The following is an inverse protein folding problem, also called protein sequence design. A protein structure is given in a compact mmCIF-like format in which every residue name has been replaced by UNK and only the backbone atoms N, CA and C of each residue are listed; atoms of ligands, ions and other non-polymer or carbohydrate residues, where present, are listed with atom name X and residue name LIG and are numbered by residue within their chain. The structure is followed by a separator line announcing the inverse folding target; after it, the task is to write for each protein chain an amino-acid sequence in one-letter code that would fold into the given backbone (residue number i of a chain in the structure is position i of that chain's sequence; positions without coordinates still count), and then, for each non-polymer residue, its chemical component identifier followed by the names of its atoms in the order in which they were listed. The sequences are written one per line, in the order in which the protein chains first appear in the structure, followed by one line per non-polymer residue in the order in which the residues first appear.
data_IF_746392421366
#
_entry.id   IF_746392421366
#
_cell.length_a   1.000
_cell.length_b   1.000
_cell.length_c   1.000
_cell.angle_alpha   90.00
_cell.angle_beta   90.00
_cell.angle_gamma   90.00
#
_symmetry.space_group_name_H-M   'P 1'
#
loop_
_entity.id
_entity.type
_entity.pdbx_description
1 polymer ?
#
# COMPACT_ATOMS: atom_id res chain seq x y z
N UNK A 1 13.22 -2.76 35.87
CA UNK A 1 11.92 -3.96 36.23
C UNK A 1 11.40 -3.91 34.83
N UNK A 2 11.21 -5.02 34.05
CA UNK A 2 11.14 -6.40 33.09
C UNK A 2 9.12 -5.74 33.56
N UNK A 3 8.80 -5.46 32.57
CA UNK A 3 7.11 -5.33 32.97
C UNK A 3 6.80 -6.83 32.37
N UNK A 4 6.12 -7.83 33.10
CA UNK A 4 5.57 -9.01 32.77
C UNK A 4 4.13 -8.61 31.83
N UNK A 5 3.99 -9.23 30.71
CA UNK A 5 2.88 -9.28 29.72
C UNK A 5 1.62 -9.06 30.67
N UNK A 6 1.24 -10.28 31.41
CA UNK A 6 0.76 -10.24 32.23
C UNK A 6 0.40 -9.72 33.70
N UNK A 7 0.01 -9.19 35.10
CA UNK A 7 0.01 -9.37 36.28
C UNK A 7 -0.57 -10.36 36.65
N UNK A 8 0.86 -10.81 36.77
CA UNK A 8 1.03 -12.07 37.88
C UNK A 8 1.66 -12.20 38.72
N UNK A 9 1.24 -12.30 40.08
CA UNK A 9 1.99 -12.32 41.19
C UNK A 9 2.89 -12.97 41.48
N UNK A 10 3.32 -14.44 41.11
CA UNK A 10 4.21 -15.40 41.47
C UNK A 10 5.60 -15.04 41.06
N UNK A 11 6.55 -16.11 41.49
CA UNK A 11 7.96 -15.59 40.81
C UNK A 11 7.89 -16.15 39.08
N UNK A 12 9.33 -16.00 38.79
CA UNK A 12 9.64 -16.28 37.08
C UNK A 12 8.80 -17.74 36.71
N UNK A 13 9.75 -18.77 37.70
CA UNK A 13 9.10 -20.36 37.38
C UNK A 13 7.72 -20.67 37.35
N UNK A 14 7.00 -19.83 38.42
CA UNK A 14 5.51 -19.68 38.10
C UNK A 14 4.68 -19.14 37.37
N UNK A 15 5.43 -18.08 36.57
CA UNK A 15 5.22 -17.68 35.12
C UNK A 15 5.07 -17.90 34.05
N UNK A 16 6.32 -18.85 34.14
CA UNK A 16 6.38 -19.32 32.95
C UNK A 16 5.79 -20.62 33.08
N UNK A 17 5.31 -21.18 33.64
CA UNK A 17 4.62 -22.53 34.12
C UNK A 17 2.98 -21.82 33.65
N UNK A 18 2.74 -20.85 34.28
CA UNK A 18 1.53 -20.26 33.59
C UNK A 18 1.13 -19.39 32.33
N UNK A 19 2.40 -18.91 31.64
CA UNK A 19 2.44 -18.93 29.88
C UNK A 19 2.01 -20.21 29.67
N UNK A 20 3.06 -21.43 29.46
CA UNK A 20 2.49 -22.63 29.49
C UNK A 20 1.44 -23.00 29.07
N UNK A 21 1.10 -23.00 30.27
CA UNK A 21 -0.94 -23.44 30.22
C UNK A 21 -1.87 -22.39 29.43
N UNK A 22 -1.13 -21.04 29.24
CA UNK A 22 -1.89 -20.31 28.30
C UNK A 22 -1.79 -20.82 27.18
N UNK A 23 -0.40 -21.04 26.93
CA UNK A 23 -0.44 -21.57 25.48
C UNK A 23 -1.18 -22.94 25.16
N UNK A 24 -1.28 -23.80 25.86
CA UNK A 24 -1.94 -24.98 25.77
C UNK A 24 -3.31 -24.75 25.43
N UNK A 25 -4.24 -23.61 26.27
CA UNK A 25 -5.46 -23.51 26.02
C UNK A 25 -5.80 -22.58 24.97
N UNK A 26 -4.90 -22.41 24.24
CA UNK A 26 -4.96 -21.33 22.84
C UNK A 26 -4.57 -22.72 21.65
N UNK A 27 -4.02 -23.48 21.82
CA UNK A 27 -2.89 -24.95 20.86
C UNK A 27 -4.35 -25.29 19.53
N UNK A 28 -6.03 -25.99 20.55
CA UNK A 28 -7.17 -26.41 19.86
C UNK A 28 -7.74 -25.26 18.97
N UNK A 29 -7.18 -23.95 19.10
CA UNK A 29 -7.94 -22.73 17.99
C UNK A 29 -7.27 -22.83 16.89
N UNK A 30 -5.38 -23.33 16.83
CA UNK A 30 -4.83 -23.75 15.86
C UNK A 30 -4.86 -24.96 15.08
N UNK A 31 -5.69 -25.54 14.39
CA UNK A 31 -5.97 -26.91 14.01
C UNK A 31 -5.10 -27.76 14.22
N UNK A 32 -5.06 -28.76 14.98
CA UNK A 32 -4.18 -29.72 15.28
C UNK A 32 -2.48 -30.22 13.87
N UNK A 33 -1.57 -29.93 14.20
CA UNK A 33 -0.80 -30.93 13.78
C UNK A 33 -0.34 -32.36 14.08
N UNK A 34 -0.44 -33.29 12.77
CA UNK A 34 -0.85 -34.67 13.21
C UNK A 34 0.62 -34.90 14.49
N UNK A 35 0.23 -36.33 14.89
CA UNK A 35 1.52 -36.67 15.31
C UNK A 35 3.03 -37.14 14.97
N UNK A 36 3.69 -36.34 14.86
CA UNK A 36 4.91 -36.80 14.84
C UNK A 36 5.72 -38.07 15.46
N UNK A 37 5.46 -39.11 15.19
CA UNK A 37 6.38 -40.54 15.42
C UNK A 37 7.64 -40.43 15.89
N UNK A 38 7.33 -40.67 17.00
CA UNK A 38 9.18 -40.29 18.13
C UNK A 38 9.84 -41.27 17.20
N UNK A 39 10.78 -41.17 16.58
CA UNK A 39 12.21 -42.13 15.94
C UNK A 39 13.25 -41.46 16.99
N UNK A 40 13.13 -42.77 17.82
CA UNK A 40 14.21 -42.49 19.08
C UNK A 40 15.38 -43.09 18.31
N UNK A 41 16.50 -41.78 18.65
CA UNK A 41 18.19 -42.01 17.96
C UNK A 41 18.76 -42.30 19.33
N UNK A 42 19.46 -43.62 19.36
CA UNK A 42 20.01 -44.04 20.15
C UNK A 42 21.42 -43.25 20.16
N UNK A 43 22.09 -42.54 21.29
CA UNK A 43 23.70 -41.64 21.49
C UNK A 43 24.45 -43.25 21.35
N UNK A 44 24.92 -42.84 19.70
CA UNK A 44 26.16 -43.16 19.35
C UNK A 44 27.34 -42.70 19.58
N UNK A 45 28.14 -43.14 20.62
CA UNK A 45 29.53 -42.66 21.08
C UNK A 45 30.39 -42.80 19.81
N UNK A 46 30.39 -41.31 19.48
CA UNK A 46 32.02 -41.70 18.39
C UNK A 46 32.98 -40.16 19.01
N UNK A 47 34.20 -40.25 19.48
CA UNK A 47 34.93 -39.32 19.40
C UNK A 47 35.82 -39.10 18.25
N UNK A 48 35.72 -37.67 17.98
CA UNK A 48 36.06 -37.23 16.50
C UNK A 48 36.15 -35.75 16.41
N UNK A 49 37.13 -35.09 17.24
CA UNK A 49 37.87 -33.81 17.32
C UNK A 49 37.92 -33.14 15.78
N UNK A 50 37.25 -31.67 16.17
CA UNK A 50 37.58 -30.63 15.19
C UNK A 50 36.62 -29.35 16.35
N UNK A 51 37.42 -28.75 17.07
CA UNK A 51 36.66 -27.55 17.27
C UNK A 51 36.61 -26.19 16.99
N UNK A 52 36.29 -25.87 15.94
CA UNK A 52 36.69 -24.46 15.39
C UNK A 52 35.95 -23.53 15.80
N UNK A 53 36.48 -23.25 16.95
CA UNK A 53 36.16 -21.84 17.77
C UNK A 53 35.61 -20.60 17.04
N UNK A 54 34.29 -20.07 16.98
CA UNK A 54 34.24 -19.05 16.63
C UNK A 54 34.71 -17.48 17.32
N UNK A 55 35.64 -17.33 16.75
CA UNK A 55 36.45 -16.28 17.38
C UNK A 55 35.95 -14.83 17.61
N UNK A 56 35.53 -14.70 18.69
CA UNK A 56 34.51 -13.35 18.57
C UNK A 56 35.85 -12.01 19.04
N UNK A 57 36.03 -11.55 18.17
CA UNK A 57 37.07 -9.78 17.98
C UNK A 57 36.36 -8.62 18.50
N UNK A 58 36.61 -8.65 19.70
CA UNK A 58 37.01 -7.32 20.58
C UNK A 58 37.06 -6.10 20.00
N UNK A 59 36.02 -5.94 19.60
CA UNK A 59 36.46 -4.15 18.87
C UNK A 59 36.50 -3.41 19.74
N UNK A 60 37.72 -2.98 20.10
CA UNK A 60 38.36 -1.84 20.58
C UNK A 60 38.41 -0.44 20.21
N UNK A 61 38.05 0.63 19.98
CA UNK A 61 37.95 1.80 19.42
C UNK A 61 39.45 2.39 19.50
N UNK A 62 40.25 2.57 18.72
CA UNK A 62 41.17 3.55 18.56
C UNK A 62 40.82 4.94 18.64
N UNK A 63 41.78 5.53 20.24
CA UNK A 63 41.24 7.10 20.15
C UNK A 63 41.66 7.81 18.77
N UNK A 64 40.88 8.35 18.20
CA UNK A 64 41.03 9.24 17.00
C UNK A 64 42.35 10.51 17.61
N UNK A 65 43.98 9.84 16.51
CA UNK A 65 44.39 11.00 16.43
C UNK A 65 43.81 12.26 15.69
N UNK A 66 44.33 13.26 16.12
CA UNK A 66 44.29 14.56 15.50
C UNK A 66 43.47 14.50 14.15
N UNK A 67 42.53 14.39 13.51
CA UNK A 67 42.42 14.71 11.81
C UNK A 67 41.92 15.69 12.13
N UNK A 68 42.87 16.57 11.00
CA UNK A 68 42.67 18.02 10.81
C UNK A 68 40.95 18.51 9.92
N UNK A 69 40.39 19.26 10.44
CA UNK A 69 38.79 19.19 9.99
C UNK A 69 39.39 20.00 9.36
N UNK A 70 38.88 19.20 7.80
CA UNK A 70 38.97 19.77 6.71
C UNK A 70 37.40 19.92 6.58
N UNK A 71 36.90 21.48 6.44
CA UNK A 71 35.48 21.54 6.17
C UNK A 71 34.91 20.03 4.85
N UNK A 72 34.47 19.36 5.55
CA UNK A 72 33.84 18.58 4.28
C UNK A 72 32.52 19.39 3.77
N UNK A 73 32.64 19.49 2.55
CA UNK A 73 31.47 20.14 1.64
C UNK A 73 29.94 19.46 1.92
N UNK A 74 29.38 20.49 2.21
CA UNK A 74 27.75 20.62 2.75
C UNK A 74 27.10 18.76 2.12
N UNK A 75 28.00 17.85 2.92
CA UNK A 75 26.98 16.39 2.76
C UNK A 75 25.49 16.02 2.69
N UNK A 76 25.01 17.31 3.33
CA UNK A 76 23.65 17.41 2.93
C UNK A 76 23.05 17.65 1.86
N UNK A 77 23.53 18.43 0.78
CA UNK A 77 23.08 19.42 -0.30
C UNK A 77 22.95 18.17 -1.20
N UNK A 78 23.86 17.47 -1.37
CA UNK A 78 23.65 16.08 -2.48
C UNK A 78 22.93 15.06 -1.85
N UNK A 79 22.30 14.86 -1.16
CA UNK A 79 21.60 14.09 -0.58
C UNK A 79 19.92 13.84 -1.32
N UNK A 80 19.61 15.11 -0.97
CA UNK A 80 18.56 15.48 -1.62
C UNK A 80 18.03 15.25 -3.28
N UNK A 81 18.89 15.88 -3.79
CA UNK A 81 19.09 15.69 -5.19
C UNK A 81 18.75 14.21 -6.12
N UNK A 82 19.95 13.80 -5.16
CA UNK A 82 20.44 12.12 -5.66
C UNK A 82 18.52 11.57 -5.42
N UNK A 83 18.44 11.50 -4.28
CA UNK A 83 17.07 11.10 -3.67
C UNK A 83 15.71 11.44 -4.98
N UNK A 84 15.93 12.93 -5.35
CA UNK A 84 14.81 13.41 -6.36
C UNK A 84 15.25 13.03 -7.73
N UNK A 85 16.55 12.47 -8.33
CA UNK A 85 16.77 12.18 -9.26
C UNK A 85 16.47 11.01 -9.31
N UNK A 86 16.18 9.90 -8.36
CA UNK A 86 16.03 8.91 -8.46
C UNK A 86 14.28 8.51 -8.44
N UNK A 87 13.69 8.86 -7.84
CA UNK A 87 12.45 9.48 -8.05
C UNK A 87 11.75 9.68 -9.11
N UNK A 88 12.29 11.17 -9.74
CA UNK A 88 12.18 11.43 -11.27
C UNK A 88 12.32 10.17 -12.35
N UNK A 89 13.42 9.68 -12.10
CA UNK A 89 13.79 9.04 -13.12
C UNK A 89 13.42 7.63 -13.64
N UNK A 90 11.89 7.00 -12.05
CA UNK A 90 11.36 6.19 -11.27
C UNK A 90 9.92 6.10 -12.01
N UNK A 91 9.31 7.52 -12.37
CA UNK A 91 8.08 7.98 -12.92
C UNK A 91 8.00 7.49 -13.97
N UNK A 92 6.90 6.98 -14.29
CA UNK A 92 6.38 5.80 -15.86
C UNK A 92 6.52 7.34 -16.74
N UNK A 93 6.80 7.19 -17.95
CA UNK A 93 6.58 8.28 -18.77
C UNK A 93 5.56 7.53 -20.39
N UNK A 94 6.34 6.72 -20.73
CA UNK A 94 5.06 5.60 -21.58
C UNK A 94 4.38 4.74 -21.13
N UNK A 95 2.97 4.51 -21.72
CA UNK A 95 1.75 3.52 -21.05
C UNK A 95 2.16 2.55 -20.86
N UNK A 96 2.81 1.92 -21.79
CA UNK A 96 3.60 0.10 -21.15
C UNK A 96 4.20 0.40 -19.46
N UNK A 97 5.12 1.34 -19.24
CA UNK A 97 5.63 1.61 -17.82
C UNK A 97 4.59 1.95 -17.29
N UNK A 98 3.67 2.89 -17.41
CA UNK A 98 2.60 2.80 -16.22
C UNK A 98 1.84 1.75 -16.21
N UNK A 99 1.54 0.62 -17.46
CA UNK A 99 0.73 -0.66 -16.80
C UNK A 99 1.64 -1.19 -15.92
N UNK A 100 2.88 -1.53 -16.35
CA UNK A 100 4.11 -2.35 -15.36
C UNK A 100 4.22 -1.46 -13.74
N UNK A 101 4.27 -0.34 -13.72
CA UNK A 101 4.13 0.43 -12.19
C UNK A 101 2.68 0.24 -11.61
N UNK A 102 1.38 0.38 -12.55
CA UNK A 102 0.33 -0.03 -11.47
C UNK A 102 -0.11 -1.49 -11.32
N UNK A 103 1.00 -2.66 -12.09
CA UNK A 103 0.82 -3.96 -11.80
C UNK A 103 1.18 -4.40 -10.62
N UNK A 104 2.96 -3.80 -10.47
CA UNK A 104 4.09 -3.62 -9.25
C UNK A 104 2.97 -3.04 -8.39
N UNK A 105 2.27 -2.04 -8.31
CA UNK A 105 1.56 -1.41 -7.33
C UNK A 105 0.29 -1.94 -6.76
N UNK A 106 0.32 -3.28 -7.59
CA UNK A 106 -1.47 -4.21 -7.07
C UNK A 106 -2.27 -3.71 -7.51
N UNK A 107 -2.40 -2.20 -8.30
CA UNK A 107 -3.56 -1.75 -8.47
C UNK A 107 -4.10 -1.48 -10.02
N UNK A 108 -3.65 -2.66 -10.55
CA UNK A 108 -3.74 -2.97 -12.29
C UNK A 108 -5.20 -3.13 -12.63
N UNK A 109 -6.08 -3.39 -11.86
CA UNK A 109 -7.35 -3.58 -12.20
C UNK A 109 -8.76 -2.88 -11.74
N UNK A 110 -9.79 -2.43 -12.76
CA UNK A 110 -10.73 -0.98 -11.67
C UNK A 110 -10.61 -1.47 -10.17
N UNK A 111 -11.26 -2.20 -9.90
CA UNK A 111 -11.65 -3.54 -8.64
C UNK A 111 -10.55 -3.09 -7.79
N UNK A 112 -9.20 -3.64 -8.02
CA UNK A 112 -8.15 -2.77 -7.28
C UNK A 112 -7.66 -1.30 -7.15
N UNK A 113 -8.14 -0.47 -8.12
CA UNK A 113 -7.71 1.19 -7.95
C UNK A 113 -9.28 1.11 -7.01
N UNK A 114 -10.79 1.02 -7.13
CA UNK A 114 -11.47 1.48 -6.48
C UNK A 114 -11.24 0.71 -4.51
N UNK A 115 -10.61 -0.45 -4.46
CA UNK A 115 -10.38 -0.91 -3.14
C UNK A 115 -9.36 0.04 -2.74
N UNK A 116 -8.43 0.23 -3.61
CA UNK A 116 -7.54 1.28 -2.85
C UNK A 116 -7.51 2.48 -2.66
N UNK A 117 -9.01 3.14 -3.25
CA UNK A 117 -9.55 4.20 -3.11
C UNK A 117 -10.76 3.93 -1.65
N UNK A 118 -10.88 2.90 -1.23
CA UNK A 118 -12.03 2.86 -0.29
C UNK A 118 -11.02 2.81 1.25
N UNK A 119 -10.04 1.90 0.53
CA UNK A 119 -9.00 1.85 2.15
C UNK A 119 -8.35 3.64 2.19
N UNK A 120 -8.35 4.65 1.46
CA UNK A 120 -7.86 5.77 1.55
C UNK A 120 -9.12 6.53 2.83
N UNK A 121 -10.21 6.36 1.80
CA UNK A 121 -11.21 7.14 2.44
C UNK A 121 -11.58 6.37 4.11
N UNK A 122 -10.58 5.60 4.46
CA UNK A 122 -11.21 5.02 5.45
C UNK A 122 -12.05 3.62 5.61
N UNK A 123 -12.20 3.47 4.53
CA UNK A 123 -13.32 2.10 4.76
C UNK A 123 -12.48 0.92 5.40
N UNK A 124 -12.72 -0.02 5.72
CA UNK A 124 -12.19 -1.19 6.51
C UNK A 124 -13.54 -2.27 5.54
N UNK A 125 -12.91 -2.69 4.13
CA UNK A 125 -13.40 -3.85 3.74
C UNK A 125 -13.17 -5.41 4.75
N UNK A 126 -13.60 -6.55 4.52
CA UNK A 126 -13.29 -7.53 5.18
C UNK A 126 -12.05 -7.70 4.80
N UNK A 127 -11.22 -8.18 5.64
CA UNK A 127 -9.66 -8.70 5.08
C UNK A 127 -9.49 -10.11 4.75
N UNK A 128 -9.87 -9.86 2.88
CA UNK A 128 -9.92 -11.19 1.95
C UNK A 128 -8.99 -10.99 1.46
N UNK A 129 -7.95 -11.86 1.50
CA UNK A 129 -6.78 -12.15 0.52
C UNK A 129 -7.30 -12.25 -0.87
N UNK A 130 -7.33 -11.29 -2.03
CA UNK A 130 -7.93 -11.84 -3.48
C UNK A 130 -8.30 -13.28 -3.43
N UNK A 131 -8.72 -13.83 -3.70
CA UNK A 131 -8.96 -15.49 -4.07
C UNK A 131 -9.04 -15.15 -5.90
N UNK A 132 -7.65 -15.12 -6.22
CA UNK A 132 -7.00 -14.68 -7.57
C UNK A 132 -7.61 -16.35 -8.20
N UNK A 133 -8.66 -16.32 -8.73
CA UNK A 133 -9.23 -17.44 -9.79
C UNK A 133 -7.93 -17.69 -10.82
N UNK A 134 -6.94 -17.66 -10.71
CA UNK A 134 -5.82 -17.92 -11.50
C UNK A 134 -5.68 -18.89 -11.26
N UNK A 135 -6.27 -20.01 -12.45
CA UNK A 135 -6.11 -21.52 -12.61
C UNK A 135 -4.59 -21.74 -12.32
N UNK A 136 -4.70 -22.48 -11.69
CA UNK A 136 -3.16 -22.95 -11.35
C UNK A 136 -2.78 -23.94 -12.52
N UNK A 137 -2.19 -23.62 -13.48
CA UNK A 137 -1.45 -24.52 -14.40
C UNK A 137 -0.44 -25.59 -13.98
N UNK A 138 -1.00 -26.83 -13.50
CA UNK A 138 -0.66 -27.76 -12.85
C UNK A 138 -0.28 -28.50 -14.10
N UNK A 139 1.42 -28.47 -14.50
CA UNK A 139 1.95 -29.18 -15.22
C UNK A 139 1.38 -30.86 -15.82
N UNK A 140 0.94 -30.90 -16.82
CA UNK A 140 -0.16 -32.10 -17.61
C UNK A 140 0.77 -33.28 -17.47
N UNK A 141 2.36 -33.09 -17.38
CA UNK A 141 3.10 -34.54 -17.30
C UNK A 141 3.58 -34.71 -15.55
N UNK A 142 2.97 -35.00 -14.55
CA UNK A 142 3.05 -35.38 -13.24
C UNK A 142 3.66 -36.81 -13.00
N UNK A 143 4.85 -37.35 -12.38
CA UNK A 143 4.36 -38.78 -11.83
C UNK A 143 3.59 -38.94 -10.97
N UNK A 144 2.80 -40.04 -11.23
CA UNK A 144 1.74 -40.57 -10.80
C UNK A 144 1.22 -40.90 -8.97
N UNK A 145 2.55 -41.16 -8.56
CA UNK A 145 3.41 -41.11 -7.55
C UNK A 145 3.36 -39.95 -6.69
N UNK A 146 3.11 -38.53 -7.26
CA UNK A 146 3.53 -37.51 -6.04
C UNK A 146 2.88 -36.52 -6.44
N UNK A 147 1.86 -36.11 -7.55
CA UNK A 147 0.64 -35.23 -7.88
C UNK A 147 -0.29 -34.50 -6.93
N UNK A 148 -0.32 -35.23 -5.91
CA UNK A 148 -0.44 -34.22 -4.85
C UNK A 148 0.50 -33.50 -4.00
N UNK A 149 1.37 -33.74 -3.63
CA UNK A 149 2.66 -32.89 -3.07
C UNK A 149 3.20 -32.23 -3.97
N UNK A 150 2.72 -31.69 -5.18
CA UNK A 150 3.71 -31.23 -5.98
C UNK A 150 2.17 -30.17 -6.38
N UNK A 151 1.13 -30.31 -6.14
CA UNK A 151 -0.10 -29.57 -6.60
C UNK A 151 -0.23 -28.49 -5.41
N UNK A 152 0.12 -29.19 -4.13
CA UNK A 152 0.08 -28.56 -3.17
C UNK A 152 0.92 -27.67 -2.56
N UNK A 153 2.79 -28.15 -3.00
CA UNK A 153 3.72 -27.27 -3.37
C UNK A 153 3.15 -26.04 -4.50
N UNK A 154 2.80 -26.06 -5.51
CA UNK A 154 2.19 -25.21 -6.67
C UNK A 154 1.57 -24.17 -5.68
N UNK A 155 0.28 -24.63 -5.09
CA UNK A 155 -0.99 -24.11 -4.65
C UNK A 155 -0.47 -22.79 -3.07
N UNK A 156 0.60 -23.42 -2.38
CA UNK A 156 1.47 -22.70 -1.03
C UNK A 156 2.56 -21.39 -2.31
N UNK A 157 3.08 -21.88 -2.98
CA UNK A 157 3.71 -21.04 -3.68
C UNK A 157 3.06 -20.16 -4.32
N UNK A 158 2.02 -19.71 -5.01
CA UNK A 158 0.65 -18.74 -5.61
C UNK A 158 0.30 -18.35 -4.59
N UNK A 159 0.48 -18.93 -2.93
CA UNK A 159 -0.09 -17.71 -1.79
C UNK A 159 0.71 -17.53 -1.70
N UNK A 160 2.52 -17.81 -1.82
CA UNK A 160 2.99 -16.49 -0.84
C UNK A 160 3.33 -15.37 -2.32
N UNK A 161 3.68 -15.84 -3.55
CA UNK A 161 2.89 -14.91 -4.39
C UNK A 161 2.37 -13.80 -4.41
N UNK A 162 0.92 -14.18 -3.73
CA UNK A 162 -0.48 -13.32 -3.42
C UNK A 162 -0.01 -12.60 -2.42
N UNK A 163 0.80 -13.10 -1.28
CA UNK A 163 1.30 -12.59 -0.15
C UNK A 163 2.10 -11.08 -0.52
N UNK A 164 2.82 -11.53 -1.55
CA UNK A 164 3.59 -10.39 -1.98
C UNK A 164 3.23 -9.32 -2.52
N UNK A 165 2.47 -9.74 -3.12
CA UNK A 165 1.47 -8.48 -4.05
C UNK A 165 0.92 -7.82 -3.06
N UNK A 166 -0.19 -8.44 -2.30
CA UNK A 166 -1.10 -7.72 -1.45
C UNK A 166 -0.08 -6.93 -0.28
N UNK A 167 0.91 -7.32 0.15
CA UNK A 167 1.78 -6.47 0.80
C UNK A 167 2.59 -5.25 0.08
N UNK A 168 2.40 -5.15 -1.46
CA UNK A 168 2.97 -4.32 -2.21
C UNK A 168 1.96 -3.12 -2.59
N UNK A 169 0.86 -3.48 -2.53
CA UNK A 169 -0.61 -2.97 -2.66
C UNK A 169 -0.73 -2.27 -0.84
N UNK A 170 -0.39 -3.14 -0.11
CA UNK A 170 -0.87 -2.16 1.20
C UNK A 170 -0.10 -0.84 1.23
N UNK A 171 1.32 -1.34 1.44
CA UNK A 171 2.60 -0.38 1.64
C UNK A 171 2.19 1.11 0.92
N UNK A 172 1.76 0.55 -0.37
CA UNK A 172 1.76 1.87 -1.45
C UNK A 172 0.60 2.67 -0.87
N UNK A 173 -1.05 2.07 -0.50
CA UNK A 173 -2.00 2.55 -0.19
C UNK A 173 -1.84 3.21 1.49
N UNK A 174 -1.20 2.63 1.99
CA UNK A 174 -0.50 3.49 3.10
C UNK A 174 0.54 4.51 3.55
N UNK A 175 1.65 4.20 2.45
CA UNK A 175 1.96 5.36 2.04
C UNK A 175 1.42 7.01 1.55
N UNK A 176 0.38 6.51 0.52
CA UNK A 176 -0.47 7.47 0.20
C UNK A 176 -1.64 7.92 0.77
N UNK A 177 -1.82 7.19 2.05
CA UNK A 177 -2.69 7.50 2.66
C UNK A 177 -2.32 8.86 4.22
N UNK A 178 -1.18 8.52 4.31
CA UNK A 178 0.00 9.34 5.40
C UNK A 178 0.03 10.39 3.98
N UNK A 179 0.16 10.91 2.97
CA UNK A 179 0.32 11.94 1.89
C UNK A 179 -0.97 12.56 2.16
N UNK A 180 -2.34 11.61 2.15
CA UNK A 180 -3.40 12.68 2.36
C UNK A 180 -3.49 13.08 3.47
N UNK A 181 -3.36 12.06 4.56
CA UNK A 181 -3.62 12.62 5.79
C UNK A 181 -2.47 13.90 6.17
N UNK A 182 -1.73 14.04 5.51
CA UNK A 182 -0.56 15.32 5.94
C UNK A 182 -1.42 16.49 5.34
N UNK A 183 -1.73 16.30 4.08
CA UNK A 183 -2.47 17.42 3.00
C UNK A 183 -3.76 17.70 4.03
N UNK A 184 -4.86 16.91 4.27
CA UNK A 184 -6.01 16.99 5.14
C UNK A 184 -5.51 17.85 6.57
N UNK A 185 -4.19 17.26 7.31
CA UNK A 185 -3.88 18.70 8.28
C UNK A 185 -3.37 20.02 8.04
N UNK A 186 -2.82 20.41 6.61
CA UNK A 186 -2.66 21.58 6.24
C UNK A 186 -3.73 22.10 6.14
N UNK A 187 -4.90 21.50 5.67
CA UNK A 187 -6.50 22.03 5.29
C UNK A 187 -7.19 22.56 6.92
N UNK A 188 -7.02 21.30 7.68
CA UNK A 188 -7.72 21.83 8.85
C UNK A 188 -6.97 23.00 9.37
N UNK A 189 -5.78 23.42 9.43
CA UNK A 189 -4.59 24.10 9.78
C UNK A 189 -5.44 25.89 9.33
N UNK A 190 -5.39 25.59 8.07
CA UNK A 190 -5.56 26.85 7.57
C UNK A 190 -7.23 27.05 7.65
N UNK A 191 -8.25 26.37 7.89
CA UNK A 191 -9.57 26.69 8.14
C UNK A 191 -9.43 26.87 9.83
N UNK A 192 -8.23 26.93 10.81
CA UNK A 192 -8.88 27.54 11.62
C UNK A 192 -8.57 26.46 12.68
N UNK A 193 -7.85 25.63 12.48
CA UNK A 193 -7.78 24.58 13.57
C UNK A 193 -6.54 24.69 14.14
N UNK A 194 -6.12 25.08 15.70
CA UNK A 194 -5.41 25.03 16.28
C UNK A 194 -4.20 24.03 16.06
N UNK A 195 -3.35 24.69 15.85
CA UNK A 195 -1.42 23.83 15.47
C UNK A 195 -1.51 22.62 16.03
N UNK A 196 -1.65 23.00 17.76
CA UNK A 196 -1.48 21.56 19.02
C UNK A 196 -2.37 20.90 18.05
N UNK A 197 -3.88 21.08 17.96
CA UNK A 197 -5.16 20.08 18.43
C UNK A 197 -4.21 18.63 16.81
N UNK A 198 -3.64 19.78 15.47
CA UNK A 198 -3.68 19.39 14.31
C UNK A 198 -2.06 18.08 14.83
N UNK A 199 -1.52 18.96 15.33
CA UNK A 199 0.15 18.02 15.92
C UNK A 199 -0.35 16.67 16.82
N UNK A 200 -1.27 16.76 17.57
CA UNK A 200 -1.68 16.23 18.65
C UNK A 200 -2.28 14.92 17.59
N UNK A 201 -2.99 15.39 16.75
CA UNK A 201 -3.40 14.18 15.60
C UNK A 201 -2.53 13.42 14.92
N UNK A 202 -1.71 14.30 14.53
CA UNK A 202 -0.26 13.72 13.25
C UNK A 202 0.18 13.05 14.53
N UNK A 203 0.73 13.01 15.66
CA UNK A 203 1.67 11.97 16.08
C UNK A 203 0.96 10.33 16.33
N UNK A 204 -0.56 10.88 16.49
CA UNK A 204 -1.58 9.36 16.77
C UNK A 204 -1.29 8.14 15.33
N UNK A 205 -0.61 9.22 14.26
CA UNK A 205 -0.68 8.60 12.53
C UNK A 205 0.71 8.54 12.22
N UNK A 206 1.44 8.87 12.63
CA UNK A 206 3.22 9.31 12.25
C UNK A 206 4.25 8.26 13.43
N UNK A 207 3.55 8.67 14.67
CA UNK A 207 4.44 7.97 15.75
C UNK A 207 4.54 8.86 16.71
N UNK A 208 3.83 7.90 18.15
CA UNK A 208 3.96 9.09 19.19
C UNK A 208 5.37 10.45 19.43
N UNK A 209 6.57 9.76 19.44
CA UNK A 209 7.89 10.53 19.64
C UNK A 209 8.48 11.63 18.44
N UNK A 210 6.91 11.78 17.52
CA UNK A 210 7.75 13.03 16.63
C UNK A 210 7.76 14.26 17.11
N UNK A 211 8.90 15.00 16.90
CA UNK A 211 8.74 16.65 17.54
C UNK A 211 7.71 17.46 16.25
N UNK A 212 6.82 18.13 17.22
CA UNK A 212 6.67 19.28 16.31
C UNK A 212 7.27 20.31 14.76
N UNK A 213 8.36 20.47 14.78
CA UNK A 213 9.25 20.63 13.68
C UNK A 213 9.15 19.27 12.60
N UNK A 214 9.28 18.16 12.93
CA UNK A 214 9.31 17.21 11.84
C UNK A 214 7.88 16.89 11.39
N UNK A 215 7.05 17.21 12.13
CA UNK A 215 5.36 17.56 11.78
C UNK A 215 4.88 18.20 11.02
N UNK A 216 5.86 19.22 11.25
CA UNK A 216 5.53 20.73 9.92
C UNK A 216 6.68 20.60 9.01
N UNK A 217 7.79 19.48 8.89
CA UNK A 217 8.37 19.05 7.76
C UNK A 217 7.71 18.19 6.71
N UNK A 218 6.76 17.36 7.64
CA UNK A 218 6.19 16.56 6.66
C UNK A 218 4.68 17.13 6.11
N UNK A 219 4.39 18.02 6.50
CA UNK A 219 3.02 19.14 5.89
C UNK A 219 3.66 19.82 5.24
N UNK A 220 5.18 20.36 5.29
CA UNK A 220 5.59 21.06 3.63
C UNK A 220 6.13 20.14 2.47
N UNK A 221 6.45 18.69 2.73
CA UNK A 221 6.28 17.40 2.26
C UNK A 221 4.71 17.43 1.21
N UNK A 222 3.99 17.59 1.78
CA UNK A 222 2.65 17.06 1.19
C UNK A 222 2.04 18.84 0.36
N UNK A 223 1.95 19.93 1.12
CA UNK A 223 2.33 21.09 -0.23
C UNK A 223 3.18 20.75 -1.64
N UNK A 224 4.34 20.43 -1.02
CA UNK A 224 5.38 20.51 -2.20
C UNK A 224 4.66 19.18 -3.37
N UNK A 225 4.24 18.14 -3.16
CA UNK A 225 3.71 17.67 -3.45
C UNK A 225 2.12 17.71 -4.44
N UNK A 226 1.25 18.16 -3.32
CA UNK A 226 0.51 18.71 -4.05
C UNK A 226 0.63 20.25 -5.38
N UNK A 227 1.87 20.83 -4.90
CA UNK A 227 2.43 21.83 -6.27
C UNK A 227 2.58 21.14 -7.18
N UNK A 228 3.72 20.08 -6.98
CA UNK A 228 3.83 18.97 -8.18
C UNK A 228 2.80 18.60 -9.07
N UNK A 229 1.84 17.85 -8.38
CA UNK A 229 0.36 17.49 -9.14
C UNK A 229 -0.04 18.86 -9.49
N UNK A 230 -0.53 20.13 -8.56
CA UNK A 230 -1.09 21.11 -9.85
C UNK A 230 -0.31 21.84 -10.68
N UNK A 231 1.17 21.75 -10.76
CA UNK A 231 1.89 21.85 -12.08
C UNK A 231 2.11 21.33 -13.28
N UNK A 232 2.14 19.79 -12.74
CA UNK A 232 1.43 19.15 -13.61
C UNK A 232 0.33 18.79 -14.32
N UNK A 233 -0.86 18.94 -13.83
CA UNK A 233 -2.00 19.14 -14.13
C UNK A 233 -2.03 20.38 -15.16
N UNK A 234 -1.42 21.72 -14.99
CA UNK A 234 -1.59 22.63 -15.95
C UNK A 234 -0.73 22.33 -17.02
N UNK A 235 -0.01 20.98 -17.03
CA UNK A 235 1.21 20.74 -17.95
C UNK A 235 0.39 19.81 -18.81
N UNK A 236 -0.82 19.11 -18.85
CA UNK A 236 -1.76 18.20 -19.54
C UNK A 236 -1.63 16.52 -18.43
N UNK A 237 -0.96 16.78 -17.42
CA UNK A 237 -0.93 15.46 -17.06
C UNK A 237 -1.73 14.59 -16.66
N UNK A 238 -3.15 15.59 -16.23
CA UNK A 238 -4.43 14.97 -16.35
C UNK A 238 -4.69 14.20 -14.56
N UNK A 239 -5.65 12.82 -15.32
CA UNK A 239 -5.51 11.91 -13.24
C UNK A 239 -4.10 11.45 -13.47
N UNK A 240 -3.21 11.14 -13.97
CA UNK A 240 -1.70 10.82 -13.82
C UNK A 240 -0.94 11.59 -13.05
N UNK A 241 -1.46 12.93 -13.11
CA UNK A 241 -0.75 13.93 -11.97
C UNK A 241 -0.58 13.80 -10.51
N UNK A 242 -1.61 12.75 -10.24
CA UNK A 242 -1.50 12.66 -8.82
C UNK A 242 -1.42 11.01 -8.64
N UNK A 243 -1.50 10.60 -9.85
CA UNK A 243 -1.13 8.64 -9.40
C UNK A 243 0.13 8.22 -9.23
N UNK A 244 0.91 9.65 -10.25
CA UNK A 244 2.64 9.17 -9.69
C UNK A 244 3.32 9.30 -7.78
N UNK A 245 2.54 9.51 -7.58
CA UNK A 245 2.97 9.74 -5.61
C UNK A 245 2.06 8.54 -5.23
N UNK A 246 1.12 7.90 -5.70
CA UNK A 246 1.17 6.26 -5.01
C UNK A 246 2.07 5.29 -5.96
N UNK A 247 2.42 5.57 -6.87
CA UNK A 247 2.90 4.72 -8.09
C UNK A 247 4.64 4.73 -7.29
N UNK A 248 4.97 5.59 -7.17
CA UNK A 248 6.70 5.94 -6.59
C UNK A 248 7.00 5.25 -5.16
N UNK A 249 6.02 5.07 -4.26
CA UNK A 249 6.32 4.63 -2.96
C UNK A 249 7.18 5.38 -1.71
N UNK A 250 7.28 7.03 -2.28
CA UNK A 250 8.42 7.80 -1.21
C UNK A 250 7.02 8.03 -0.23
N UNK A 251 8.29 7.66 0.93
CA UNK A 251 7.78 8.21 2.49
C UNK A 251 7.94 9.89 2.49
N UNK A 252 7.09 10.32 3.68
CA UNK A 252 6.74 11.51 3.94
C UNK A 252 8.09 12.41 4.32
N UNK A 253 8.75 11.79 4.79
CA UNK A 253 10.42 12.02 5.23
C UNK A 253 11.35 12.18 4.14
N UNK A 254 11.11 11.73 2.47
CA UNK A 254 11.66 11.91 1.38
C UNK A 254 10.86 13.22 0.93
N UNK A 255 9.35 13.31 0.77
CA UNK A 255 8.66 14.61 0.53
C UNK A 255 9.34 15.80 1.03
N UNK A 256 9.21 15.74 2.43
CA UNK A 256 9.60 16.68 3.49
C UNK A 256 11.23 16.72 2.87
N UNK A 257 12.53 16.27 2.50
CA UNK A 257 13.60 16.66 2.08
C UNK A 257 13.46 17.58 0.69
N UNK A 258 12.53 17.40 -0.39
CA UNK A 258 12.28 18.14 -1.29
C UNK A 258 11.92 19.06 -0.98
N UNK A 259 10.95 19.31 -0.01
CA UNK A 259 10.34 20.34 0.26
C UNK A 259 11.35 21.69 0.69
N UNK A 260 12.39 20.87 1.32
CA UNK A 260 13.41 21.70 2.03
C UNK A 260 13.96 22.67 1.04
N UNK A 261 14.27 22.15 -0.19
CA UNK A 261 14.64 22.62 -1.55
C UNK A 261 13.72 23.04 -2.72
N UNK A 262 11.94 23.29 -2.14
CA UNK A 262 10.88 23.73 -3.08
C UNK A 262 11.47 24.44 -3.95
N UNK A 263 11.57 25.07 -4.21
CA UNK A 263 12.05 26.33 -5.30
C UNK A 263 13.29 25.59 -6.86
N UNK A 264 13.65 24.77 -6.37
CA UNK A 264 14.26 23.86 -7.56
C UNK A 264 13.45 22.73 -7.46
N UNK A 265 13.15 21.99 -6.82
CA UNK A 265 12.94 20.43 -6.80
C UNK A 265 11.82 19.83 -7.35
N UNK A 266 10.30 21.21 -7.11
CA UNK A 266 9.33 20.74 -8.16
C UNK A 266 9.61 21.31 -9.16
N UNK A 267 10.58 22.20 -10.20
CA UNK A 267 10.60 22.66 -11.53
C UNK A 267 11.26 22.02 -11.64
N UNK A 268 12.19 20.58 -11.81
CA UNK A 268 12.93 19.66 -11.66
C UNK A 268 11.84 18.44 -11.91
N UNK A 269 10.74 17.79 -11.61
CA UNK A 269 9.99 16.90 -11.77
C UNK A 269 8.95 17.49 -12.79
N UNK A 270 8.81 18.92 -12.78
CA UNK A 270 7.84 19.51 -13.75
C UNK A 270 8.60 19.69 -15.34
N UNK A 271 9.71 19.45 -15.33
CA UNK A 271 10.78 20.02 -16.35
C UNK A 271 11.28 18.48 -17.00
N UNK A 272 11.44 17.69 -16.36
CA UNK A 272 11.71 16.17 -16.78
C UNK A 272 10.10 15.43 -17.18
N UNK A 273 9.05 15.93 -16.89
CA UNK A 273 7.99 14.80 -16.98
C UNK A 273 7.78 16.03 -18.44
N UNK A 274 7.39 17.16 -18.56
CA UNK A 274 7.30 18.31 -19.70
C UNK A 274 5.66 17.95 -19.76
N UNK A 275 5.41 18.43 -20.87
CA UNK A 275 3.92 18.69 -21.34
C UNK A 275 3.36 17.44 -21.63
N UNK A 276 2.06 16.82 -21.42
CA UNK A 276 1.55 15.60 -22.07
C UNK A 276 -0.02 16.26 -22.63
N UNK A 277 -0.33 15.37 -23.23
CA UNK A 277 -2.00 15.13 -23.07
C UNK A 277 -2.77 14.23 -22.38
N UNK A 278 -3.07 14.18 -21.61
CA UNK A 278 -3.32 12.68 -20.87
C UNK A 278 -4.85 13.57 -20.30
N UNK A 279 -6.04 12.62 -20.59
CA UNK A 279 -7.39 13.06 -20.12
C UNK A 279 -7.70 13.24 -18.79
N UNK A 280 -8.30 13.91 -18.37
CA UNK A 280 -8.35 14.70 -16.38
C UNK A 280 -9.20 13.14 -15.66
N UNK A 281 -9.68 12.69 -16.25
CA UNK A 281 -10.45 11.03 -15.72
C UNK A 281 -10.34 9.42 -16.87
N UNK A 282 -10.28 8.91 -16.72
CA UNK A 282 -10.40 8.00 -17.19
C UNK A 282 -12.20 7.05 -16.69
N UNK A 283 -12.82 6.34 -17.69
CA UNK A 283 -13.94 6.07 -17.72
C UNK A 283 -14.19 4.94 -16.02
N UNK A 284 -13.83 4.47 -16.37
CA UNK A 284 -13.96 3.19 -15.41
C UNK A 284 -12.91 3.70 -14.17
N UNK A 285 -11.43 4.14 -14.21
CA UNK A 285 -10.32 4.70 -13.24
C UNK A 285 -10.53 5.37 -12.37
N UNK A 286 -10.65 5.52 -11.18
CA UNK A 286 -11.06 6.34 -9.80
C UNK A 286 -9.82 7.00 -9.77
N UNK A 287 -9.67 8.98 -10.07
CA UNK A 287 -8.55 9.40 -9.68
C UNK A 287 -8.02 9.76 -8.32
N UNK A 288 -6.75 9.40 -8.50
CA UNK A 288 -6.37 9.82 -6.78
C UNK A 288 -6.55 11.08 -6.41
N UNK A 289 -7.27 11.89 -7.05
CA UNK A 289 -7.07 13.79 -7.05
C UNK A 289 -7.41 13.96 -5.24
N UNK A 290 -6.09 14.21 -4.89
CA UNK A 290 -6.36 14.57 -3.17
C UNK A 290 -7.30 15.68 -2.84
N UNK A 291 -7.30 16.73 -3.44
CA UNK A 291 -8.39 17.51 -3.12
C UNK A 291 -9.61 17.24 -3.18
N UNK A 292 -10.00 16.08 -3.72
CA UNK A 292 -11.34 15.91 -3.87
C UNK A 292 -11.60 14.89 -2.79
N UNK A 293 -10.31 13.98 -2.39
CA UNK A 293 -10.48 12.88 -1.06
C UNK A 293 -10.25 13.34 0.14
N UNK A 294 -9.84 14.86 0.67
CA UNK A 294 -9.84 16.06 1.21
C UNK A 294 -11.25 16.29 0.91
N UNK A 295 -11.68 17.10 -0.12
CA UNK A 295 -13.18 17.44 0.23
C UNK A 295 -14.34 16.17 0.82
N UNK A 296 -13.84 15.17 -0.01
CA UNK A 296 -14.61 14.30 0.94
C UNK A 296 -14.35 13.52 2.56
N UNK A 297 -13.33 13.46 2.72
CA UNK A 297 -13.25 13.50 4.30
C UNK A 297 -13.59 14.35 5.27
N UNK A 298 -13.90 15.73 4.96
CA UNK A 298 -14.04 16.93 5.72
C UNK A 298 -15.74 16.71 5.44
N UNK A 299 -16.14 15.96 4.78
CA UNK A 299 -17.55 16.01 5.04
C UNK A 299 -18.29 16.80 4.16
N UNK A 300 -17.71 17.93 3.07
CA UNK A 300 -17.59 18.72 2.39
C UNK A 300 -17.97 20.16 3.65
N UNK A 301 -17.18 20.37 5.00
CA UNK A 301 -17.49 21.41 5.36
C UNK A 301 -16.80 22.52 5.37
N UNK A 302 -15.41 22.47 4.78
CA UNK A 302 -14.79 22.97 4.09
C UNK A 302 -15.09 22.77 2.08
N UNK A 303 -14.58 23.89 1.54
CA UNK A 303 -15.29 24.44 0.40
C UNK A 303 -14.16 23.64 -0.43
N UNK A 304 -14.65 23.33 -1.92
CA UNK A 304 -13.46 22.38 -2.19
C UNK A 304 -12.54 23.64 -3.08
N UNK A 305 -12.89 24.66 -3.21
CA UNK A 305 -12.09 25.73 -3.34
C UNK A 305 -10.96 26.38 -2.66
N UNK A 306 -11.98 26.20 -0.98
CA UNK A 306 -10.29 26.58 -0.35
C UNK A 306 -9.82 25.64 -0.34
N UNK A 307 -10.10 24.39 -0.53
CA UNK A 307 -8.75 23.45 0.19
C UNK A 307 -8.04 23.21 -1.42
N UNK A 308 -8.87 23.59 -2.49
CA UNK A 308 -7.57 23.61 -3.76
C UNK A 308 -6.49 24.74 -3.07
N UNK A 309 -7.12 25.93 -2.85
CA UNK A 309 -6.24 26.95 -2.40
C UNK A 309 -5.15 27.11 -1.29
N UNK A 310 -5.49 26.40 -0.16
CA UNK A 310 -4.56 25.78 0.63
C UNK A 310 -3.57 24.81 0.44
N UNK A 311 -3.83 24.07 -0.70
CA UNK A 311 -3.03 22.78 -1.35
C UNK A 311 -1.89 23.31 -2.15
N UNK A 312 -2.30 24.55 -3.01
CA UNK A 312 -1.74 24.98 -3.94
C UNK A 312 -2.42 24.90 -5.39
N UNK A 313 -3.29 24.44 -5.68
CA UNK A 313 -4.12 24.51 -6.67
C UNK A 313 -5.12 25.57 -7.32
N UNK A 314 -4.18 26.92 -7.66
CA UNK A 314 -4.18 28.09 -7.90
C UNK A 314 -5.11 28.04 -9.48
N UNK A 315 -6.10 28.87 -9.50
CA UNK A 315 -7.09 28.85 -10.93
C UNK A 315 -7.18 27.34 -11.58
N UNK A 316 -7.30 26.33 -11.20
CA UNK A 316 -7.86 24.96 -11.46
C UNK A 316 -9.27 24.67 -10.78
N UNK A 317 -10.10 24.51 -11.82
CA UNK A 317 -11.43 24.36 -11.68
C UNK A 317 -11.42 22.85 -11.64
N UNK A 318 -11.71 22.14 -10.23
CA UNK A 318 -11.78 20.90 -10.19
C UNK A 318 -12.79 20.01 -10.16
N UNK A 319 -14.03 21.03 -10.03
CA UNK A 319 -15.47 20.72 -9.94
C UNK A 319 -15.48 19.51 -10.72
N UNK A 320 -15.56 19.50 -12.20
CA UNK A 320 -15.46 18.21 -12.76
C UNK A 320 -14.64 17.11 -12.47
N UNK A 321 -13.75 16.82 -11.96
CA UNK A 321 -12.89 16.00 -10.75
C UNK A 321 -13.74 15.71 -9.69
N UNK A 322 -13.70 16.24 -9.10
CA UNK A 322 -14.75 16.35 -7.98
C UNK A 322 -16.08 15.66 -7.87
N UNK A 323 -16.29 16.13 -9.17
CA UNK A 323 -18.03 15.28 -9.74
C UNK A 323 -18.06 13.98 -10.04
N UNK A 324 -16.96 14.02 -10.85
CA UNK A 324 -16.69 12.08 -11.37
C UNK A 324 -16.23 11.48 -10.25
N UNK A 325 -15.17 11.62 -9.22
CA UNK A 325 -14.87 11.22 -7.82
C UNK A 325 -15.86 11.03 -7.04
N UNK A 326 -17.21 11.98 -6.90
CA UNK A 326 -18.13 11.64 -6.06
C UNK A 326 -18.90 10.70 -6.75
N UNK A 327 -19.30 10.25 -8.12
CA UNK A 327 -20.35 9.50 -8.60
C UNK A 327 -18.95 8.27 -8.36
N UNK A 328 -18.23 7.92 -8.37
CA UNK A 328 -17.55 6.60 -8.64
C UNK A 328 -17.40 6.42 -6.98
N UNK A 329 -17.03 7.48 -6.12
CA UNK A 329 -16.90 6.86 -4.61
C UNK A 329 -18.49 6.34 -3.73
N UNK A 330 -19.34 7.03 -4.40
CA UNK A 330 -20.58 6.82 -3.87
C UNK A 330 -21.15 5.14 -4.68
N UNK A 331 -21.15 5.14 -5.77
CA UNK A 331 -21.22 3.60 -6.17
C UNK A 331 -19.87 2.34 -5.60
N UNK A 332 -18.54 2.86 -5.47
CA UNK A 332 -17.60 1.98 -4.74
C UNK A 332 -18.73 1.64 -3.15
N UNK A 333 -18.78 2.20 -2.56
CA UNK A 333 -19.17 2.63 -0.79
C UNK A 333 -20.52 2.02 -0.96
N UNK A 334 -21.25 2.29 -1.47
CA UNK A 334 -22.98 2.05 -2.00
C UNK A 334 -23.55 0.92 -2.84
N UNK A 335 -22.20 0.08 -3.26
CA UNK A 335 -22.68 -0.93 -4.43
C UNK A 335 -22.98 -2.20 -3.08
N UNK A 336 -24.05 -2.78 -3.27
CA UNK A 336 -24.37 -4.11 -2.02
C UNK A 336 -23.62 -5.19 -2.78
N UNK A 337 -22.63 -5.33 -2.31
CA UNK A 337 -21.92 -6.62 -2.59
C UNK A 337 -23.09 -7.84 -2.40
N UNK A 338 -23.58 -8.41 -3.95
CA UNK A 338 -24.39 -9.06 -4.11
C UNK A 338 -23.65 -10.03 -3.48
N UNK A 339 -24.34 -10.94 -2.50
CA UNK A 339 -23.71 -11.98 -2.28
C UNK A 339 -23.76 -13.25 -3.25
N UNK A 340 -22.40 -13.77 -3.57
CA UNK A 340 -22.89 -14.69 -4.86
C UNK A 340 -24.19 -15.65 -4.50
N UNK A 341 -25.37 -15.73 -5.25
CA UNK A 341 -26.24 -16.51 -4.98
C UNK A 341 -26.20 -17.33 -6.24
N UNK A 342 -25.68 -18.71 -5.29
CA UNK A 342 -25.38 -20.38 -5.51
C UNK A 342 -26.02 -20.41 -7.32
N UNK A 343 -25.27 -21.15 -7.92
CA UNK A 343 -25.47 -21.95 -8.99
C UNK A 343 -26.89 -22.62 -9.07
N UNK A 344 -28.08 -22.36 -9.95
CA UNK A 344 -29.13 -23.09 -10.67
C UNK A 344 -27.99 -24.23 -11.51
N UNK A 345 -27.52 -25.25 -10.97
CA UNK A 345 -27.57 -26.28 -11.57
C UNK A 345 -28.72 -26.72 -12.85
N UNK A 346 -28.34 -27.20 -14.27
CA UNK A 346 -29.15 -27.54 -15.13
C UNK A 346 -29.96 -28.80 -15.06
N UNK A 347 -31.41 -28.46 -14.55
CA UNK A 347 -32.68 -29.70 -14.66
C UNK A 347 -32.85 -29.63 -15.96
N UNK A 348 -32.57 -30.98 -16.76
CA UNK A 348 -32.97 -31.02 -17.47
C UNK A 348 -34.76 -32.00 -17.96
N UNK A 349 -35.18 -31.16 -18.59
CA UNK A 349 -36.53 -32.45 -18.92
C UNK A 349 -36.42 -31.73 -20.50
N UNK A 350 -35.91 -32.85 -21.23
CA UNK A 350 -36.99 -32.73 -22.70
C UNK A 350 -38.34 -33.10 -22.99
N UNK A 351 -39.07 -33.05 -23.81
CA UNK A 351 -39.57 -33.67 -24.57
C UNK A 351 -39.74 -33.89 -25.57
N UNK A 352 -39.52 -34.83 -26.40
CA UNK A 352 -39.38 -35.42 -27.88
C UNK A 352 -41.21 -35.16 -28.37
N UNK A 353 -41.25 -34.65 -29.58
CA UNK A 353 -42.70 -35.12 -30.56
C UNK A 353 -42.21 -33.98 -31.15
N UNK A 354 -42.40 -34.11 -32.98
CA UNK A 354 -42.46 -33.38 -34.18
C UNK A 354 -43.89 -34.49 -34.17
N UNK A 355 -44.32 -34.35 -35.53
CA UNK A 355 -44.99 -33.86 -36.78
C UNK A 355 -45.90 -32.91 -37.14
N UNK A 356 -45.84 -32.29 -38.46
CA UNK A 356 -46.72 -32.20 -39.58
C UNK A 356 -47.17 -30.81 -40.07
N UNK A 357 -46.47 -30.21 -41.45
CA UNK A 357 -47.06 -29.96 -42.40
C UNK A 357 -47.46 -28.34 -42.36
N UNK A 358 -47.36 -27.78 -42.90
CA UNK A 358 -48.59 -27.39 -43.42
C UNK A 358 -47.73 -26.04 -45.14
N UNK A 359 -48.01 -26.41 -46.34
CA UNK A 359 -47.11 -25.69 -47.33
C UNK A 359 -48.21 -24.54 -47.59
N UNK A 360 -47.99 -23.20 -47.81
CA UNK A 360 -48.86 -22.43 -49.00
C UNK A 360 -47.95 -21.37 -49.66
N UNK A 361 -47.94 -21.62 -50.90
CA UNK A 361 -47.21 -20.35 -51.53
C UNK A 361 -49.04 -18.91 -52.00
N UNK A 362 -48.13 -18.45 -52.45
CA UNK A 362 -49.04 -17.22 -53.05
C UNK A 362 -49.08 -15.73 -52.74
N UNK A 363 -48.78 -14.98 -52.47
CA UNK A 363 -48.87 -14.10 -53.76
C UNK A 363 -47.39 -13.00 -54.18
#
# INVERSE_FOLDING_TARGET
MSQRLFDFPGNDVEYIRFLESQLITVQPLFGAPDPISTLAFEPSQNTGTTTDGFRFVEYKPQPAGHTQQRLAPDRGSFKWKKQLDKFVHAIPISETQWKEARNKAGIDTVFRNQEALKLILGHSGPVVFHENQDDIVIPSSLPTNCGHLITQGCQYGSFIARCADDRNFAVRVVAYQNLVFCSYCVVMMRAGVPKAMTNEMMKRYTGQDQDDQTLEKYRHGALWVNRCAAALLENGWGCKSWEIFLLENRTLAQFARFAANDATSYQEVVRHLGKADIPLYEEVWTSYCIPSIVYHLTSSTIQLADICDYLGYKRLDLSIISSHFRAQSDAVIYSPTVPDLLEQGPSGVQPTSAPAGFLWDSH
#
